data_IF_507673744304
#
_entry.id   IF_507673744304
#
_cell.length_a   1.000
_cell.length_b   1.000
_cell.length_c   1.000
_cell.angle_alpha   90.00
_cell.angle_beta   90.00
_cell.angle_gamma   90.00
#
_symmetry.space_group_name_H-M   'P 1'
#
loop_
_entity.id
_entity.type
_entity.pdbx_description
1 polymer ?
#
# COMPACT_ATOMS: atom_id res chain seq x y z
N UNK A 1 -11.01 -0.79 -8.53
CA UNK A 1 -10.58 -2.26 -7.96
C UNK A 1 -9.98 -1.54 -6.68
N UNK A 2 -10.37 -2.20 -5.58
CA UNK A 2 -9.79 -1.95 -4.38
C UNK A 2 -8.58 -3.05 -3.70
N UNK A 3 -7.80 -2.32 -3.41
CA UNK A 3 -6.19 -3.40 -2.48
C UNK A 3 -7.06 -4.92 -2.02
N UNK A 4 -7.82 -4.44 -1.34
CA UNK A 4 -8.21 -5.89 -0.71
C UNK A 4 -8.98 -7.03 -1.50
N UNK A 5 -9.74 -6.67 -2.62
CA UNK A 5 -10.15 -6.75 -3.87
C UNK A 5 -9.00 -8.55 -4.26
N UNK A 6 -8.14 -7.08 -4.66
CA UNK A 6 -6.89 -7.90 -5.36
C UNK A 6 -6.09 -8.75 -4.52
N UNK A 7 -5.82 -8.48 -3.03
CA UNK A 7 -5.38 -9.73 -2.40
C UNK A 7 -6.37 -10.41 -1.89
N UNK A 8 -7.37 -10.67 -2.35
CA UNK A 8 -8.29 -11.72 -1.62
C UNK A 8 -7.90 -12.58 -3.32
N UNK A 9 -7.85 -12.33 -4.30
CA UNK A 9 -7.84 -13.09 -5.48
C UNK A 9 -6.16 -14.05 -5.35
N UNK A 10 -5.28 -13.53 -4.56
CA UNK A 10 -3.63 -13.63 -4.28
C UNK A 10 -4.14 -15.07 -3.17
N UNK A 11 -5.09 -15.12 -1.83
CA UNK A 11 -5.29 -15.60 -1.19
C UNK A 11 -5.86 -17.44 -1.17
N UNK A 12 -5.46 -18.23 -0.06
CA UNK A 12 -6.53 -18.92 -0.31
C UNK A 12 -8.00 -18.74 -0.35
N UNK A 13 -9.13 -19.77 -0.50
CA UNK A 13 -10.44 -19.43 0.14
C UNK A 13 -10.80 -20.16 1.21
N UNK A 14 -11.50 -19.03 2.06
CA UNK A 14 -11.67 -18.95 2.90
C UNK A 14 -10.31 -18.13 4.34
N UNK A 15 -9.48 -18.04 3.83
CA UNK A 15 -8.60 -16.58 4.17
C UNK A 15 -9.70 -15.18 4.86
N UNK A 16 -9.45 -15.06 6.02
CA UNK A 16 -10.31 -14.31 7.00
C UNK A 16 -8.80 -12.96 7.29
N UNK A 17 -9.03 -11.94 6.99
CA UNK A 17 -8.29 -11.19 8.00
C UNK A 17 -8.36 -10.59 8.76
N UNK A 18 -7.48 -10.51 9.80
CA UNK A 18 -7.63 -9.98 11.57
C UNK A 18 -7.53 -8.45 11.13
N UNK A 19 -8.26 -8.04 12.19
CA UNK A 19 -8.26 -6.73 12.70
C UNK A 19 -7.05 -5.90 12.20
N UNK A 20 -5.76 -6.49 12.41
CA UNK A 20 -4.28 -5.53 12.09
C UNK A 20 -4.23 -5.38 10.82
N UNK A 21 -4.04 -6.47 9.78
CA UNK A 21 -4.37 -6.81 8.20
C UNK A 21 -4.89 -5.94 7.61
N UNK A 22 -6.41 -5.48 8.43
CA UNK A 22 -7.45 -4.84 7.89
C UNK A 22 -6.66 -3.78 8.09
N UNK A 23 -6.66 -3.45 9.29
CA UNK A 23 -5.76 -1.86 9.24
C UNK A 23 -4.58 -1.55 8.47
N UNK A 24 -3.85 -2.48 8.31
CA UNK A 24 -2.56 -2.53 7.28
C UNK A 24 -3.15 -2.66 5.70
N UNK A 25 -3.79 -2.78 5.26
CA UNK A 25 -4.90 -2.89 4.05
C UNK A 25 -5.60 -1.23 3.64
N UNK A 26 -6.37 -0.68 4.82
CA UNK A 26 -6.51 0.58 4.80
C UNK A 26 -5.58 1.62 4.50
N UNK A 27 -4.72 1.75 5.44
CA UNK A 27 -3.36 2.54 5.58
C UNK A 27 -2.37 2.34 3.92
N UNK A 28 -2.44 1.17 3.51
CA UNK A 28 -1.61 1.09 1.85
C UNK A 28 -2.79 1.75 0.50
N UNK A 29 -4.26 1.45 1.26
CA UNK A 29 -5.65 1.81 -0.02
C UNK A 29 -5.19 3.43 0.27
N UNK A 30 -5.00 4.11 1.36
CA UNK A 30 -4.96 5.57 1.60
C UNK A 30 -3.84 5.99 0.62
N UNK A 31 -2.99 5.53 0.80
CA UNK A 31 -1.79 5.80 0.36
C UNK A 31 -1.69 5.76 -1.53
N UNK A 32 -2.53 4.23 -1.70
CA UNK A 32 -2.86 4.40 -3.13
C UNK A 32 -3.61 5.41 -4.06
N UNK A 33 -5.06 5.83 -2.99
CA UNK A 33 -5.66 7.04 -3.18
C UNK A 33 -5.06 8.46 -3.61
N UNK A 34 -3.93 8.74 -2.70
CA UNK A 34 -2.95 9.49 -3.01
C UNK A 34 -2.15 9.80 -3.77
N UNK A 35 -1.54 8.47 -4.77
CA UNK A 35 -0.78 7.92 -5.69
C UNK A 35 -1.61 8.76 -7.23
N UNK A 36 -3.11 7.95 -6.87
CA UNK A 36 -4.04 8.49 -7.94
C UNK A 36 -4.00 9.57 -8.19
N UNK A 37 -4.60 10.62 -6.89
CA UNK A 37 -5.01 11.87 -6.78
C UNK A 37 -3.76 12.74 -7.28
N UNK A 38 -2.32 12.58 -6.80
CA UNK A 38 -1.13 12.63 -7.79
C UNK A 38 -1.05 12.59 -9.09
N UNK A 39 -1.21 11.22 -9.89
CA UNK A 39 -1.49 11.49 -10.72
C UNK A 39 -2.61 12.16 -11.67
N UNK A 40 -3.80 12.35 -11.41
CA UNK A 40 -4.71 13.24 -11.59
C UNK A 40 -3.62 15.11 -11.77
N UNK A 41 -3.52 15.00 -10.92
CA UNK A 41 -2.60 16.90 -10.80
C UNK A 41 -1.59 16.24 -11.50
N UNK A 42 -0.51 15.35 -12.30
CA UNK A 42 0.19 15.61 -13.07
C UNK A 42 -0.29 15.74 -14.61
N UNK A 43 -1.65 14.86 -14.54
CA UNK A 43 -2.25 14.87 -16.30
C UNK A 43 -3.02 15.88 -16.64
N UNK A 44 -3.49 16.80 -15.37
CA UNK A 44 -4.03 18.30 -15.59
C UNK A 44 -3.19 19.08 -15.95
N UNK A 45 -2.04 19.21 -14.72
CA UNK A 45 -1.29 20.47 -14.54
C UNK A 45 0.27 20.03 -15.84
N UNK A 46 0.16 18.89 -16.10
CA UNK A 46 1.75 18.45 -16.95
C UNK A 46 2.92 18.80 -16.10
N UNK A 47 3.71 18.52 -16.85
CA UNK A 47 5.75 18.59 -16.23
C UNK A 47 6.00 19.87 -15.83
N UNK A 48 5.56 20.73 -16.05
CA UNK A 48 5.89 21.95 -16.28
C UNK A 48 5.35 22.85 -15.99
N UNK A 49 5.72 23.83 -14.63
CA UNK A 49 4.67 24.64 -13.98
C UNK A 49 5.07 26.04 -13.87
N UNK A 50 3.54 27.19 -14.54
CA UNK A 50 4.50 28.75 -13.92
C UNK A 50 4.38 28.69 -12.47
N UNK A 51 5.64 28.75 -12.06
CA UNK A 51 6.24 29.45 -10.34
C UNK A 51 6.02 30.98 -10.35
N UNK A 52 6.48 31.36 -8.89
CA UNK A 52 6.35 32.95 -8.78
C UNK A 52 6.97 33.93 -9.83
N UNK A 53 6.91 34.82 -9.79
CA UNK A 53 7.45 35.54 -10.78
C UNK A 53 7.44 35.24 -12.26
N UNK A 54 6.39 34.02 -12.83
CA UNK A 54 6.65 33.68 -14.06
C UNK A 54 7.61 32.79 -14.21
N UNK A 55 8.59 32.08 -13.33
CA UNK A 55 9.69 31.38 -13.46
C UNK A 55 8.88 29.96 -14.30
N UNK A 56 9.72 29.42 -14.87
CA UNK A 56 8.83 27.86 -15.42
C UNK A 56 9.76 27.28 -14.23
N UNK A 57 9.40 26.08 -14.22
CA UNK A 57 9.66 24.94 -12.45
C UNK A 57 9.21 23.88 -12.96
N UNK A 58 9.84 22.74 -12.21
CA UNK A 58 8.79 21.15 -12.37
C UNK A 58 7.85 21.11 -11.29
N UNK A 59 6.98 20.57 -11.72
CA UNK A 59 5.76 20.32 -10.76
C UNK A 59 5.97 19.39 -9.78
N UNK A 60 6.02 20.00 -8.55
CA UNK A 60 6.36 19.29 -7.48
C UNK A 60 5.56 17.59 -6.98
N UNK A 61 4.44 17.59 -7.60
CA UNK A 61 3.70 16.96 -7.69
C UNK A 61 4.29 15.57 -8.32
N UNK A 62 5.77 15.52 -9.13
CA UNK A 62 6.33 14.55 -9.51
C UNK A 62 7.33 13.95 -8.46
N UNK A 63 8.12 14.62 -7.63
CA UNK A 63 8.68 14.14 -6.53
C UNK A 63 7.84 13.59 -5.53
N UNK A 64 6.67 13.66 -4.98
CA UNK A 64 5.73 13.69 -4.24
C UNK A 64 5.50 12.10 -4.91
N UNK A 65 4.55 11.95 -6.19
CA UNK A 65 4.27 11.13 -6.48
C UNK A 65 5.18 9.70 -6.64
N UNK A 66 6.34 10.35 -7.07
CA UNK A 66 7.56 9.08 -6.85
C UNK A 66 7.71 8.40 -5.36
N UNK A 67 7.77 9.30 -4.36
CA UNK A 67 8.08 8.93 -2.95
C UNK A 67 6.53 8.13 -2.86
N UNK A 68 5.15 8.80 -2.82
CA UNK A 68 4.30 7.88 -2.45
C UNK A 68 3.90 6.66 -3.43
N UNK A 69 4.43 6.60 -4.41
CA UNK A 69 4.22 5.30 -4.93
C UNK A 69 5.67 3.78 -4.54
N UNK A 70 6.82 4.77 -3.99
CA UNK A 70 7.56 3.85 -3.48
C UNK A 70 6.90 3.22 -1.97
N UNK A 71 6.70 4.34 -1.53
CA UNK A 71 5.89 3.88 0.25
C UNK A 71 4.44 3.03 -0.07
N UNK A 72 3.59 2.63 -1.16
CA UNK A 72 2.22 2.21 -1.25
C UNK A 72 2.90 0.83 -1.70
N UNK A 73 4.35 0.47 -2.96
CA UNK A 73 4.27 -0.63 -3.12
C UNK A 73 5.61 -1.27 -1.75
N UNK A 74 6.33 -0.78 -0.99
CA UNK A 74 6.84 -0.77 0.64
C UNK A 74 5.39 -1.89 1.26
N UNK A 75 4.61 -0.97 1.54
CA UNK A 75 3.52 -1.21 2.62
C UNK A 75 2.72 -2.34 1.85
N UNK A 76 2.34 -2.75 0.92
CA UNK A 76 1.93 -3.76 -0.14
C UNK A 76 2.63 -5.19 -0.05
N UNK A 77 4.30 -4.87 -0.26
CA UNK A 77 5.13 -5.80 0.26
C UNK A 77 5.35 -6.42 1.45
N UNK A 78 5.41 -5.13 2.42
CA UNK A 78 5.40 -5.84 3.69
C UNK A 78 3.52 -6.77 4.25
N UNK A 79 2.57 -6.11 3.53
CA UNK A 79 1.25 -6.71 3.58
C UNK A 79 1.36 -8.32 2.88
N UNK A 80 1.59 -8.23 1.86
CA UNK A 80 1.84 -9.80 1.37
C UNK A 80 2.73 -10.54 1.67
N UNK A 81 3.88 -10.09 2.41
CA UNK A 81 5.42 -10.96 3.02
C UNK A 81 4.17 -11.19 4.53
N UNK A 82 3.69 -10.29 5.16
CA UNK A 82 2.91 -10.91 6.16
C UNK A 82 1.95 -12.10 6.19
N UNK A 83 1.38 -11.69 5.14
CA UNK A 83 0.47 -13.31 5.01
C UNK A 83 0.55 -14.13 4.28
N UNK A 84 1.74 -14.48 3.26
CA UNK A 84 2.78 -15.45 2.37
C UNK A 84 3.59 -15.81 3.25
N UNK A 85 3.97 -15.35 4.79
CA UNK A 85 5.05 -16.22 5.72
C UNK A 85 3.79 -17.46 6.03
N UNK A 86 3.07 -18.14 5.40
CA UNK A 86 2.26 -19.05 6.22
C UNK A 86 2.57 -20.64 5.43
N UNK A 87 3.94 -20.85 5.83
CA UNK A 87 4.69 -21.74 5.52
C UNK A 87 4.41 -22.71 5.88
N UNK A 88 2.93 -23.17 6.97
CA UNK A 88 2.98 -24.19 7.83
C UNK A 88 1.61 -24.61 7.70
N UNK A 89 0.95 -26.07 7.94
CA UNK A 89 -0.47 -25.85 7.26
C UNK A 89 -1.10 -26.00 8.99
N UNK A 90 -1.71 -24.70 9.02
CA UNK A 90 -2.28 -25.03 10.47
C UNK A 90 -3.58 -25.42 10.11
N UNK A 91 -3.98 -26.51 10.73
CA UNK A 91 -5.08 -27.89 10.83
C UNK A 91 -6.18 -27.00 10.92
N UNK A 92 -7.52 -27.23 10.19
CA UNK A 92 -8.58 -26.30 10.18
C UNK A 92 -8.79 -26.17 11.62
N UNK A 93 -9.16 -24.58 12.03
CA UNK A 93 -9.66 -24.68 13.02
C UNK A 93 -8.78 -23.47 14.14
N UNK A 94 -7.60 -23.10 13.92
CA UNK A 94 -6.77 -22.57 14.82
C UNK A 94 -6.48 -21.12 14.03
N UNK A 95 -6.71 -19.86 14.97
CA UNK A 95 -6.38 -18.64 14.45
C UNK A 95 -4.53 -18.56 13.50
N UNK A 96 -4.64 -17.54 12.75
CA UNK A 96 -3.53 -16.76 12.58
C UNK A 96 -3.47 -15.91 14.00
N UNK A 97 -2.49 -16.08 14.68
CA UNK A 97 -2.36 -14.54 15.67
C UNK A 97 -1.00 -14.47 15.29
N UNK A 98 -0.48 -13.73 14.47
CA UNK A 98 0.89 -13.33 14.09
C UNK A 98 1.21 -12.00 14.80
N UNK A 99 1.40 -12.55 16.32
CA UNK A 99 2.13 -11.56 17.14
C UNK A 99 3.10 -12.68 18.45
N UNK A 100 3.71 -12.90 17.90
CA UNK A 100 5.11 -13.08 18.93
C UNK A 100 6.46 -13.16 18.62
N UNK A 101 7.02 -12.21 17.17
CA UNK A 101 8.76 -12.03 17.24
C UNK A 101 8.96 -11.68 16.87
N UNK A 102 8.70 -10.36 17.78
CA UNK A 102 9.72 -9.21 17.58
C UNK A 102 10.17 -8.35 19.00
N UNK A 103 9.88 -8.91 20.52
CA UNK A 103 10.54 -8.28 21.43
C UNK A 103 12.07 -9.43 22.34
N UNK A 104 12.50 -8.99 21.79
CA UNK A 104 14.27 -9.69 22.50
C UNK A 104 14.91 -9.38 21.78
N UNK A 105 15.99 -8.01 21.55
CA UNK A 105 17.61 -8.43 22.46
C UNK A 105 17.96 -6.48 21.86
#
# INVERSE_FOLDING_TARGET
MSLLDDLMLELPKGYSFTPVELTQIQLAQAQLDDVARLETVLESEGPIVIGHAGQTRLNAAFSELRQSRHEAARQIEVIRRGMLSVDKPVKAGTRYTASAARIRA
#
